data_IF_221711145992
#
_entry.id   IF_221711145992
#
_cell.length_a   1.000
_cell.length_b   1.000
_cell.length_c   1.000
_cell.angle_alpha   90.00
_cell.angle_beta   90.00
_cell.angle_gamma   90.00
#
_symmetry.space_group_name_H-M   'P 1'
#
loop_
_entity.id
_entity.type
_entity.pdbx_description
1 polymer ?
#
# COMPACT_ATOMS: atom_id res chain seq x y z
N UNK A 1 12.90 -17.77 12.02
CA UNK A 1 11.89 -16.34 12.58
C UNK A 1 11.19 -16.21 11.91
N UNK A 2 9.81 -16.36 11.80
CA UNK A 2 8.84 -16.04 10.81
C UNK A 2 7.78 -15.06 11.18
N UNK A 3 7.93 -13.48 10.39
CA UNK A 3 7.46 -12.67 9.95
C UNK A 3 6.43 -12.84 9.62
N UNK A 4 4.44 -13.26 9.80
CA UNK A 4 3.73 -13.93 9.09
C UNK A 4 2.51 -12.43 9.45
N UNK A 5 2.73 -11.44 8.66
CA UNK A 5 1.70 -10.59 9.08
C UNK A 5 0.21 -10.80 8.36
N UNK A 6 -0.32 -11.56 9.12
CA UNK A 6 -2.13 -11.85 8.81
C UNK A 6 -2.55 -10.63 9.66
N UNK A 7 -3.11 -9.79 8.91
CA UNK A 7 -4.25 -8.90 9.02
C UNK A 7 -5.44 -9.17 8.88
N UNK A 8 -6.21 -10.22 10.27
CA UNK A 8 -7.64 -10.11 10.26
C UNK A 8 -8.23 -8.80 11.00
N UNK A 9 -9.13 -8.23 10.05
CA UNK A 9 -9.96 -7.09 11.15
C UNK A 9 -10.93 -7.52 10.75
N UNK A 10 -11.33 -8.15 11.94
CA UNK A 10 -13.30 -8.01 12.01
C UNK A 10 -13.67 -7.05 12.69
N UNK A 11 -14.62 -6.49 11.52
CA UNK A 11 -15.70 -5.41 11.88
C UNK A 11 -14.79 -4.00 10.31
N UNK A 12 -13.88 -4.28 9.42
CA UNK A 12 -14.06 -3.27 8.06
C UNK A 12 -14.21 -4.03 7.24
N UNK A 13 -15.00 -3.70 6.77
CA UNK A 13 -16.05 -3.89 5.38
C UNK A 13 -15.76 -3.96 3.95
N UNK A 14 -15.11 -5.04 3.56
CA UNK A 14 -14.98 -4.98 1.78
C UNK A 14 -13.43 -4.68 1.29
N UNK A 15 -12.70 -4.75 1.50
CA UNK A 15 -11.70 -5.26 0.63
C UNK A 15 -10.59 -5.71 1.04
N UNK A 16 -11.31 -7.00 -0.21
CA UNK A 16 -10.01 -8.35 0.02
C UNK A 16 -9.19 -8.11 -0.39
N UNK A 17 -8.33 -7.95 0.19
CA UNK A 17 -6.64 -7.94 0.08
C UNK A 17 -6.27 -8.91 0.30
N UNK A 18 -6.17 -10.34 -0.42
CA UNK A 18 -5.94 -11.65 -0.49
C UNK A 18 -4.20 -11.18 -0.93
N UNK A 19 -3.46 -10.31 -0.60
CA UNK A 19 -2.00 -9.98 -0.69
C UNK A 19 -1.15 -10.92 0.52
N UNK A 20 -0.64 -12.14 -0.17
CA UNK A 20 0.51 -12.31 0.24
C UNK A 20 2.04 -11.97 -0.17
N UNK A 21 2.30 -11.25 0.79
CA UNK A 21 3.48 -10.72 0.92
C UNK A 21 4.90 -11.33 1.46
N UNK A 22 5.70 -12.55 1.07
CA UNK A 22 6.89 -13.07 1.68
C UNK A 22 7.71 -12.27 1.62
N UNK A 23 8.36 -11.84 2.48
CA UNK A 23 9.79 -11.08 2.33
C UNK A 23 10.83 -12.00 2.11
N UNK A 24 11.15 -12.25 0.75
CA UNK A 24 12.22 -13.17 0.29
C UNK A 24 13.69 -12.64 0.92
N UNK A 25 14.22 -12.64 1.96
CA UNK A 25 15.64 -12.43 2.22
C UNK A 25 16.32 -11.34 2.58
N UNK A 26 16.76 -11.15 3.81
CA UNK A 26 17.18 -9.89 3.95
C UNK A 26 18.67 -9.92 4.28
N UNK A 27 19.79 -9.68 3.52
CA UNK A 27 21.06 -9.82 3.21
C UNK A 27 21.69 -8.86 3.80
N UNK A 28 22.28 -8.57 4.63
CA UNK A 28 22.93 -8.05 5.85
C UNK A 28 24.21 -7.43 5.01
N UNK A 29 24.47 -8.26 4.07
CA UNK A 29 25.81 -7.37 3.52
C UNK A 29 25.19 -7.20 1.90
N UNK A 30 24.58 -7.29 1.38
CA UNK A 30 23.66 -6.91 0.57
C UNK A 30 22.88 -5.51 0.41
N UNK A 31 22.28 -5.00 1.32
CA UNK A 31 21.14 -4.43 1.82
C UNK A 31 20.17 -4.14 0.85
N UNK A 32 19.97 -5.83 0.14
CA UNK A 32 19.05 -5.08 -0.46
C UNK A 32 17.39 -6.39 0.74
N UNK A 33 15.79 -5.86 0.03
CA UNK A 33 15.46 -6.99 0.23
C UNK A 33 14.30 -7.01 -1.01
N UNK A 34 13.36 -7.84 -0.90
CA UNK A 34 12.56 -8.59 -2.03
C UNK A 34 11.15 -9.14 -1.46
N UNK A 35 9.69 -8.51 -1.74
CA UNK A 35 8.90 -9.85 -1.59
C UNK A 35 8.19 -10.25 -3.18
N UNK A 36 7.14 -11.47 -2.91
CA UNK A 36 6.72 -12.06 -3.71
C UNK A 36 5.12 -11.25 -3.49
N UNK A 37 4.30 -11.26 -4.56
CA UNK A 37 2.77 -10.36 -4.26
C UNK A 37 1.81 -11.03 -5.18
N UNK A 38 0.97 -11.69 -4.73
CA UNK A 38 -0.42 -12.59 -5.39
C UNK A 38 -1.62 -11.97 -4.89
N UNK A 39 -1.83 -11.40 -6.28
CA UNK A 39 -3.17 -10.92 -6.40
C UNK A 39 -3.96 -11.75 -6.85
N UNK A 40 -5.07 -11.71 -5.91
CA UNK A 40 -6.59 -11.63 -6.77
C UNK A 40 -7.21 -10.93 -7.70
N UNK A 41 -7.72 -11.51 -8.58
CA UNK A 41 -8.79 -10.25 -9.15
C UNK A 41 -9.66 -9.39 -8.35
N UNK A 42 -9.15 -7.94 -9.03
CA UNK A 42 -9.38 -6.79 -8.27
C UNK A 42 -8.96 -6.52 -6.89
N UNK A 43 -7.48 -7.01 -6.88
CA UNK A 43 -6.73 -6.80 -5.53
C UNK A 43 -6.00 -5.53 -5.85
N UNK A 44 -5.64 -4.70 -4.52
CA UNK A 44 -5.08 -3.73 -5.04
C UNK A 44 -4.20 -3.24 -3.78
N UNK A 45 -2.70 -2.71 -3.91
CA UNK A 45 -2.02 -2.06 -2.93
C UNK A 45 -2.25 -0.84 -2.31
N UNK A 46 -3.28 -0.40 -1.49
CA UNK A 46 -3.34 1.49 -1.36
C UNK A 46 -1.88 2.15 -1.95
N UNK A 47 -2.20 3.34 -2.22
CA UNK A 47 -1.30 4.57 -1.89
C UNK A 47 -0.53 4.51 -0.99
N UNK A 48 0.84 4.35 -1.03
CA UNK A 48 1.67 4.02 -0.28
C UNK A 48 3.23 4.51 -0.63
N UNK A 49 4.13 5.04 0.56
CA UNK A 49 5.62 4.91 0.41
C UNK A 49 6.52 4.15 1.26
N UNK A 50 7.73 3.82 0.04
CA UNK A 50 8.86 3.44 1.39
C UNK A 50 9.71 4.60 1.83
N UNK A 51 9.59 4.36 3.69
CA UNK A 51 10.41 5.93 3.25
C UNK A 51 12.07 5.62 3.66
N UNK A 52 12.67 4.55 3.26
CA UNK A 52 14.09 3.81 3.82
C UNK A 52 14.36 3.15 2.29
N UNK A 53 13.36 3.51 1.04
CA UNK A 53 14.15 2.32 -0.10
C UNK A 53 12.86 2.82 -0.91
N UNK A 54 13.76 2.55 -2.46
CA UNK A 54 12.82 2.88 -3.62
C UNK A 54 12.95 1.13 -4.23
N UNK A 55 11.69 1.03 -5.22
CA UNK A 55 10.90 -0.12 -5.28
C UNK A 55 11.30 -0.18 -6.93
N UNK A 56 11.97 -1.25 -7.23
CA UNK A 56 11.64 -2.22 -8.50
C UNK A 56 10.62 -3.62 -8.31
N UNK A 57 9.57 -3.28 -9.86
CA UNK A 57 8.54 -4.05 -9.72
C UNK A 57 8.88 -5.00 -10.82
N UNK A 58 8.53 -6.31 -10.85
CA UNK A 58 8.55 -7.14 -12.27
C UNK A 58 7.16 -8.18 -11.94
N UNK A 59 6.31 -7.83 -12.62
CA UNK A 59 5.20 -8.82 -12.99
C UNK A 59 5.52 -9.96 -13.69
N UNK A 60 5.40 -11.36 -13.33
CA UNK A 60 6.05 -12.78 -13.91
C UNK A 60 4.44 -13.57 -14.36
N UNK A 61 3.27 -12.97 -13.97
CA UNK A 61 2.09 -13.69 -14.92
C UNK A 61 1.07 -12.37 -14.16
N UNK A 62 0.22 -12.60 -15.28
CA UNK A 62 -1.42 -11.56 -15.60
C UNK A 62 -0.57 -10.43 -15.41
N UNK A 63 -1.53 -9.17 -14.59
CA UNK A 63 -1.37 -8.02 -15.47
C UNK A 63 -1.93 -7.12 -14.19
N UNK A 64 -0.73 -6.08 -14.09
CA UNK A 64 -0.64 -4.77 -13.01
C UNK A 64 -0.99 -3.58 -13.75
N UNK A 65 -1.65 -2.67 -12.52
CA UNK A 65 -2.05 -1.37 -13.36
C UNK A 65 -0.90 -0.81 -12.18
N UNK A 66 -0.08 -0.42 -11.92
CA UNK A 66 1.06 0.40 -10.97
C UNK A 66 0.78 2.07 -11.54
N UNK A 67 0.72 2.87 -10.58
CA UNK A 67 0.90 4.49 -10.52
C UNK A 67 2.06 4.94 -9.74
N UNK A 68 2.67 5.47 -10.40
CA UNK A 68 3.93 6.42 -9.50
C UNK A 68 3.13 8.04 -9.74
N UNK A 69 3.31 9.11 -8.24
CA UNK A 69 3.39 10.35 -8.47
C UNK A 69 4.66 10.79 -7.90
N UNK A 70 4.87 11.47 -9.40
CA UNK A 70 6.42 12.21 -9.60
C UNK A 70 6.38 13.61 -8.47
N UNK A 71 7.45 14.42 -8.46
CA UNK A 71 7.72 15.75 -7.37
C UNK A 71 7.39 16.75 -8.36
N UNK A 72 7.27 16.03 -9.72
CA UNK A 72 7.01 16.82 -10.96
C UNK A 72 5.93 17.18 -11.56
N UNK A 73 5.00 17.21 -10.15
CA UNK A 73 3.36 17.22 -10.56
C UNK A 73 2.55 16.23 -12.03
N UNK A 74 3.07 15.12 -12.16
CA UNK A 74 2.62 14.13 -13.44
C UNK A 74 2.44 13.10 -12.63
N UNK A 75 1.11 12.76 -12.71
CA UNK A 75 1.09 11.12 -12.34
C UNK A 75 1.39 10.18 -13.80
N UNK A 76 2.18 9.72 -13.16
CA UNK A 76 3.14 8.41 -14.16
C UNK A 76 2.37 6.98 -13.89
N UNK A 77 1.11 6.96 -14.41
CA UNK A 77 0.85 5.44 -14.30
C UNK A 77 1.11 5.03 -15.56
N UNK A 78 1.85 3.44 -15.22
CA UNK A 78 2.11 2.17 -16.24
C UNK A 78 0.68 1.25 -15.97
N UNK A 79 -0.04 1.62 -16.96
CA UNK A 79 -1.20 0.25 -17.02
C UNK A 79 -0.90 -0.04 -17.55
N UNK A 80 -0.86 -1.52 -17.53
CA UNK A 80 -0.82 -3.15 -17.98
C UNK A 80 -1.85 -4.00 -17.16
N UNK A 81 -2.90 -3.53 -17.10
CA UNK A 81 -4.42 -4.25 -17.75
C UNK A 81 -5.27 -4.65 -16.15
N UNK A 82 -6.38 -4.23 -16.60
CA UNK A 82 -7.72 -4.72 -15.31
C UNK A 82 -8.29 -5.89 -15.66
N UNK A 83 -7.30 -6.90 -15.73
CA UNK A 83 -8.12 -7.89 -15.91
C UNK A 83 -9.15 -8.63 -14.70
N UNK A 84 -9.64 -9.58 -15.01
CA UNK A 84 -10.12 -11.06 -13.80
C UNK A 84 -9.87 -11.89 -13.91
N UNK A 85 -8.07 -11.94 -14.16
CA UNK A 85 -7.50 -13.16 -13.21
C UNK A 85 -6.77 -13.23 -12.37
N UNK A 86 -6.08 -13.74 -11.78
CA UNK A 86 -4.89 -13.60 -10.91
C UNK A 86 -3.80 -13.04 -11.59
N UNK A 87 -2.92 -12.20 -10.55
CA UNK A 87 -1.27 -11.67 -10.86
C UNK A 87 -0.28 -11.88 -9.94
N UNK A 88 0.70 -12.51 -10.69
CA UNK A 88 2.01 -12.66 -9.72
C UNK A 88 2.43 -11.45 -10.08
N UNK A 89 3.24 -10.85 -9.15
CA UNK A 89 4.48 -9.96 -9.47
C UNK A 89 5.69 -10.18 -7.99
N UNK A 90 6.74 -9.64 -8.44
CA UNK A 90 8.16 -9.58 -7.48
C UNK A 90 8.51 -8.00 -7.39
N UNK A 91 8.46 -7.95 -5.80
CA UNK A 91 8.99 -6.36 -5.58
C UNK A 91 10.36 -6.59 -5.04
N UNK A 92 11.59 -5.71 -5.72
CA UNK A 92 12.95 -5.57 -4.52
C UNK A 92 12.78 -3.90 -4.37
N UNK A 93 13.59 -4.02 -3.01
CA UNK A 93 14.35 -2.88 -2.69
C UNK A 93 15.45 -2.47 -2.02
N UNK A 94 16.02 -1.25 -2.25
CA UNK A 94 17.77 -0.94 -1.97
C UNK A 94 18.07 -1.33 -0.60
N UNK A 95 16.66 -1.24 -0.05
CA UNK A 95 16.89 -1.38 1.85
C UNK A 95 16.88 -2.90 2.20
N UNK A 96 17.21 -3.42 3.02
CA UNK A 96 16.91 -4.12 3.66
C UNK A 96 15.70 -4.34 4.77
N UNK A 97 15.20 -2.80 4.98
CA UNK A 97 14.26 -2.48 6.06
C UNK A 97 13.62 -1.37 4.93
N UNK A 98 12.43 -1.07 3.98
CA UNK A 98 12.30 -0.50 3.31
C UNK A 98 11.15 0.43 4.13
N UNK A 99 10.75 0.09 5.35
CA UNK A 99 9.66 0.49 5.68
C UNK A 99 8.49 0.42 4.75
N UNK A 100 7.50 0.41 5.07
CA UNK A 100 5.57 0.98 4.61
C UNK A 100 5.08 2.04 5.51
N UNK A 101 4.29 2.81 4.54
CA UNK A 101 3.63 4.15 5.16
C UNK A 101 2.18 4.55 4.28
N UNK A 102 1.54 3.60 4.32
CA UNK A 102 0.04 3.76 3.34
C UNK A 102 -0.44 5.08 3.87
N UNK A 103 -0.76 5.66 2.64
CA UNK A 103 -1.45 7.19 2.77
C UNK A 103 -2.72 7.40 3.73
N UNK A 104 -3.38 6.84 3.76
CA UNK A 104 -4.79 6.73 3.96
C UNK A 104 -4.77 6.38 5.72
N UNK A 105 -3.95 5.50 6.30
CA UNK A 105 -3.42 5.05 7.64
C UNK A 105 -2.81 6.46 8.00
N UNK A 106 -1.64 7.19 6.94
CA UNK A 106 -1.60 8.16 7.78
C UNK A 106 -2.34 9.63 7.85
N UNK A 107 -3.87 9.72 7.29
CA UNK A 107 -4.42 10.81 7.31
C UNK A 107 -5.65 10.40 8.11
N UNK A 108 -5.94 9.36 8.15
CA UNK A 108 -7.18 8.65 9.00
C UNK A 108 -7.24 8.04 9.56
N UNK A 109 -6.01 7.13 10.02
CA UNK A 109 -5.82 6.54 11.30
C UNK A 109 -4.87 6.86 12.32
N UNK A 110 -5.13 8.55 12.61
CA UNK A 110 -3.90 8.97 13.57
C UNK A 110 -5.29 9.83 14.37
N UNK A 111 -4.35 10.64 15.06
CA UNK A 111 -4.92 11.78 16.28
C UNK A 111 -4.97 13.12 15.53
N UNK A 112 -4.41 13.11 13.95
CA UNK A 112 -4.87 14.92 13.95
C UNK A 112 -6.04 15.33 13.84
N UNK A 113 -6.41 16.48 14.03
CA UNK A 113 -7.52 17.07 14.17
C UNK A 113 -8.71 17.21 13.10
N UNK A 114 -9.68 16.72 13.23
CA UNK A 114 -10.97 16.52 11.80
C UNK A 114 -10.63 17.97 10.68
N UNK A 115 -10.77 19.45 11.25
CA UNK A 115 -9.92 20.39 10.84
C UNK A 115 -9.52 20.35 10.09
N UNK A 116 -7.54 19.96 10.33
CA UNK A 116 -6.80 19.91 9.84
C UNK A 116 -6.71 19.22 8.62
N UNK A 117 -7.37 17.68 8.78
CA UNK A 117 -7.24 16.58 7.22
C UNK A 117 -8.41 17.42 6.42
N UNK A 118 -9.74 17.91 6.95
CA UNK A 118 -10.63 18.46 6.02
C UNK A 118 -10.17 19.60 4.85
N UNK A 119 -9.30 19.95 5.58
CA UNK A 119 -8.71 21.78 5.34
C UNK A 119 -7.64 21.55 4.28
N UNK A 120 -6.76 20.11 4.20
CA UNK A 120 -5.99 19.73 3.31
C UNK A 120 -6.38 18.33 2.48
N UNK A 121 -7.23 17.63 2.39
CA UNK A 121 -7.83 16.70 1.49
C UNK A 121 -9.12 17.30 0.80
N UNK A 122 -10.17 18.52 1.19
CA UNK A 122 -11.07 18.64 0.25
C UNK A 122 -12.27 17.67 0.64
N UNK A 123 -12.49 17.38 1.89
CA UNK A 123 -13.08 16.61 2.20
C UNK A 123 -13.88 17.33 3.14
N UNK A 124 -15.03 17.03 3.35
CA UNK A 124 -16.10 17.81 4.62
C UNK A 124 -15.53 17.22 5.86
N UNK A 125 -15.95 17.44 7.30
CA UNK A 125 -15.73 17.41 8.43
C UNK A 125 -16.89 15.46 8.40
N UNK A 126 -17.53 15.44 7.91
CA UNK A 126 -18.21 14.25 7.90
C UNK A 126 -17.93 13.27 7.40
N UNK A 127 -17.15 13.43 5.82
CA UNK A 127 -16.51 12.38 5.22
C UNK A 127 -15.47 12.32 5.87
N UNK A 128 -14.50 12.93 6.21
CA UNK A 128 -13.52 13.04 7.18
C UNK A 128 -13.31 12.00 8.73
N UNK A 129 -14.17 12.28 9.37
CA UNK A 129 -14.85 11.44 10.76
C UNK A 129 -15.29 10.39 10.59
N UNK A 130 -16.34 9.92 8.89
CA UNK A 130 -16.37 8.39 9.07
C UNK A 130 -15.06 7.98 8.57
N UNK A 131 -14.11 8.86 7.33
CA UNK A 131 -13.04 7.27 7.10
C UNK A 131 -12.51 7.24 8.17
N UNK A 132 -12.26 8.50 9.62
CA UNK A 132 -11.21 8.38 10.79
C UNK A 132 -12.10 6.85 11.49
N UNK A 133 -13.07 7.11 11.33
CA UNK A 133 -14.59 5.77 12.21
C UNK A 133 -13.74 4.59 11.37
N UNK A 134 -13.43 4.04 10.32
CA UNK A 134 -13.87 3.32 9.64
C UNK A 134 -11.98 2.27 9.89
N UNK A 135 -11.08 3.50 9.72
CA UNK A 135 -9.80 3.46 9.64
C UNK A 135 -9.29 3.10 11.17
N UNK A 136 -9.47 3.72 12.48
CA UNK A 136 -9.26 3.28 13.58
C UNK A 136 -8.48 4.71 14.23
N UNK A 137 -8.75 5.73 13.37
CA UNK A 137 -8.33 7.17 13.96
C UNK A 137 -9.23 7.85 15.17
N UNK A 138 -9.05 9.01 15.55
CA UNK A 138 -9.64 10.27 16.72
C UNK A 138 -10.61 11.07 15.72
N UNK A 139 -11.78 10.99 16.38
CA UNK A 139 -12.53 12.31 15.93
C UNK A 139 -12.02 13.37 16.03
#
# INVERSE_FOLDING_TARGET
MQLTFVWETSKAQHLRLATYAKTLQRSLTARLSAARLDFAPGGVIPMHTHPSATEFLVVAHGHITAGFISSSDTLKYVSLNAGKRPSLAFVSFNSPDPGLRILDFVLFADDLPTELVATTTFLDDAQVKKLKHILGGSS
#
